data_IF_683876002606
#
_entry.id   IF_683876002606
#
_cell.length_a   1.000
_cell.length_b   1.000
_cell.length_c   1.000
_cell.angle_alpha   90.00
_cell.angle_beta   90.00
_cell.angle_gamma   90.00
#
_symmetry.space_group_name_H-M   'P 1'
#
loop_
_entity.id
_entity.type
_entity.pdbx_description
1 polymer ?
#
# COMPACT_ATOMS: atom_id res chain seq x y z
N UNK A 1 -8.35 -15.10 10.51
CA UNK A 1 -8.26 -14.45 8.79
C UNK A 1 -8.12 -13.06 8.63
N UNK A 2 -10.14 -13.20 8.76
CA UNK A 2 -10.73 -11.37 8.16
C UNK A 2 -10.37 -10.75 8.92
N UNK A 3 -10.19 -10.39 10.48
CA UNK A 3 -9.51 -9.35 11.11
C UNK A 3 -8.39 -8.80 11.15
N UNK A 4 -7.58 -9.61 10.68
CA UNK A 4 -5.72 -9.38 10.67
C UNK A 4 -6.01 -8.45 9.25
N UNK A 5 -6.28 -9.10 8.12
CA UNK A 5 -6.60 -8.63 6.91
C UNK A 5 -7.42 -7.41 6.41
N UNK A 6 -8.28 -7.12 7.38
CA UNK A 6 -9.21 -5.82 7.59
C UNK A 6 -7.91 -4.53 8.58
N UNK A 7 -7.29 -4.88 9.27
CA UNK A 7 -6.42 -4.60 10.06
C UNK A 7 -5.55 -3.69 9.16
N UNK A 8 -4.96 -5.03 8.02
CA UNK A 8 -3.88 -4.24 7.58
C UNK A 8 -3.90 -3.49 5.61
N UNK A 9 -5.27 -3.63 5.78
CA UNK A 9 -5.87 -2.93 4.90
C UNK A 9 -6.09 -1.31 5.14
N UNK A 10 -6.45 -0.98 6.78
CA UNK A 10 -6.52 -0.08 7.15
C UNK A 10 -5.20 0.46 7.50
N UNK A 11 -3.92 -0.19 7.99
CA UNK A 11 -2.89 0.14 7.50
C UNK A 11 -1.90 1.05 6.68
N UNK A 12 -2.60 -0.12 5.69
CA UNK A 12 -1.94 0.61 4.45
C UNK A 12 -2.39 1.65 3.33
N UNK A 13 -3.88 1.95 4.33
CA UNK A 13 -4.34 3.59 3.59
C UNK A 13 -3.64 4.78 4.36
N UNK A 14 -3.69 4.26 5.76
CA UNK A 14 -2.67 5.40 6.79
C UNK A 14 -1.44 5.43 6.19
N UNK A 15 -0.86 4.09 6.03
CA UNK A 15 0.45 4.83 5.11
C UNK A 15 0.45 5.77 3.48
N UNK A 16 -0.25 5.29 2.68
CA UNK A 16 -0.19 6.08 1.59
C UNK A 16 -1.26 7.36 2.02
N UNK A 17 -2.12 7.95 3.07
CA UNK A 17 -2.15 8.98 3.21
C UNK A 17 -0.67 9.68 3.66
N UNK A 18 -1.05 8.88 4.77
CA UNK A 18 1.05 9.74 5.48
C UNK A 18 2.00 9.91 4.43
N UNK A 19 2.08 9.02 3.44
CA UNK A 19 3.35 9.34 2.16
C UNK A 19 2.42 10.13 1.49
N UNK A 20 1.64 10.20 1.38
CA UNK A 20 1.18 11.85 0.55
C UNK A 20 1.23 12.88 0.79
N UNK A 21 0.95 12.98 2.13
CA UNK A 21 1.50 14.12 2.81
C UNK A 21 2.68 15.08 2.85
N UNK A 22 3.71 14.16 2.82
CA UNK A 22 5.17 14.12 2.85
C UNK A 22 5.63 14.41 1.51
N UNK A 23 4.94 13.97 0.25
CA UNK A 23 5.60 14.16 -0.89
C UNK A 23 5.28 15.32 -1.50
N UNK A 24 6.63 16.57 -1.27
CA UNK A 24 6.48 18.21 -1.76
C UNK A 24 6.74 17.67 -3.29
N UNK A 25 5.54 17.93 -4.00
CA UNK A 25 5.35 17.96 -5.47
C UNK A 25 6.29 19.01 -6.22
N UNK A 26 6.26 19.94 -5.26
CA UNK A 26 7.33 20.92 -6.24
C UNK A 26 8.68 21.04 -6.45
N UNK A 27 8.66 20.01 -5.30
CA UNK A 27 10.66 19.89 -5.30
C UNK A 27 11.26 18.21 -5.25
N UNK A 28 10.52 17.90 -6.45
CA UNK A 28 11.28 16.18 -6.47
C UNK A 28 12.41 15.89 -7.00
N UNK A 29 13.13 16.83 -7.35
CA UNK A 29 14.89 16.35 -7.32
C UNK A 29 15.27 17.26 -6.05
N UNK A 30 15.61 17.44 -5.60
CA UNK A 30 15.78 17.41 -4.25
C UNK A 30 16.02 16.48 -3.67
N UNK A 31 17.60 15.55 -2.84
CA UNK A 31 17.94 15.07 -2.40
C UNK A 31 17.19 14.27 -1.09
N UNK A 32 16.58 15.63 -0.22
CA UNK A 32 15.59 15.30 0.50
C UNK A 32 14.16 14.56 -0.06
N UNK A 33 13.86 14.40 -1.25
CA UNK A 33 12.61 14.43 -1.85
C UNK A 33 12.71 12.88 -2.83
N UNK A 34 14.01 12.79 -2.96
CA UNK A 34 13.97 11.13 -3.58
C UNK A 34 14.10 10.16 -2.49
N UNK A 35 13.76 10.31 -1.14
CA UNK A 35 13.43 9.30 -0.07
C UNK A 35 11.90 9.19 -0.13
N UNK A 36 11.10 10.85 -0.08
CA UNK A 36 9.69 10.38 -0.37
C UNK A 36 8.88 9.76 -1.68
N UNK A 37 9.64 9.72 -2.41
CA UNK A 37 9.50 9.16 -3.62
C UNK A 37 9.60 7.74 -3.61
N UNK A 38 10.97 7.20 -3.20
CA UNK A 38 11.19 5.84 -3.02
C UNK A 38 9.51 5.38 -2.22
N UNK A 39 9.46 6.03 -1.16
CA UNK A 39 8.81 5.66 0.22
C UNK A 39 6.97 5.88 -0.20
N UNK A 40 6.99 6.38 -0.86
CA UNK A 40 5.47 6.80 -2.34
C UNK A 40 5.54 5.38 -3.18
N UNK A 41 6.85 4.79 -4.35
CA UNK A 41 6.81 3.82 -4.52
C UNK A 41 6.69 2.48 -3.65
N UNK A 42 7.02 2.54 -2.75
CA UNK A 42 6.80 1.37 -1.75
C UNK A 42 5.67 1.28 -1.41
N UNK A 43 4.84 2.60 -0.81
CA UNK A 43 3.85 2.28 -0.06
C UNK A 43 2.51 1.79 -1.17
N UNK A 44 2.86 2.19 -2.96
CA UNK A 44 1.61 1.73 -3.87
C UNK A 44 2.30 0.28 -4.23
N UNK A 45 3.52 -0.26 -3.59
CA UNK A 45 3.70 -1.95 -3.60
C UNK A 45 2.82 -2.82 -2.72
N UNK A 46 3.41 -2.34 -1.80
CA UNK A 46 2.35 -3.04 -0.52
C UNK A 46 0.65 -2.74 -0.70
N UNK A 47 0.38 -1.99 -1.36
CA UNK A 47 -1.14 -1.77 -1.80
C UNK A 47 -1.62 -2.65 -3.00
N UNK A 48 -0.72 -2.80 -3.78
CA UNK A 48 -0.41 -3.70 -5.08
C UNK A 48 -0.82 -5.03 -4.02
N UNK A 49 0.46 -5.71 -3.43
CA UNK A 49 0.45 -7.05 -3.00
C UNK A 49 -0.97 -7.25 -2.30
N UNK A 50 -1.28 -6.20 -0.98
CA UNK A 50 -2.97 -6.27 -0.03
C UNK A 50 -3.59 -7.31 -0.60
N UNK A 51 -3.58 -6.04 -2.17
CA UNK A 51 -5.12 -6.29 -3.26
C UNK A 51 -4.94 -7.88 -3.81
N UNK A 52 -3.50 -8.15 -4.29
CA UNK A 52 -3.47 -9.44 -5.06
C UNK A 52 -3.61 -10.58 -3.95
N UNK A 53 -3.22 -10.77 -2.78
CA UNK A 53 -3.53 -11.37 -2.09
C UNK A 53 -4.76 -11.80 -1.33
N UNK A 54 -5.80 -10.54 -1.30
CA UNK A 54 -7.49 -10.44 -1.10
C UNK A 54 -8.32 -11.13 -2.43
N UNK A 55 -7.50 -10.87 -3.73
CA UNK A 55 -8.06 -11.77 -4.68
C UNK A 55 -7.69 -12.81 -4.72
N UNK A 56 -6.30 -13.57 -4.26
CA UNK A 56 -6.12 -14.79 -4.12
C UNK A 56 -6.84 -16.13 -3.06
N UNK A 57 -6.99 -15.23 -2.31
CA UNK A 57 -7.97 -15.83 -1.33
C UNK A 57 -9.68 -15.52 -1.72
N UNK A 58 -10.35 -14.74 -2.40
CA UNK A 58 -11.25 -14.96 -2.99
C UNK A 58 -11.64 -16.22 -4.30
N UNK A 59 -10.26 -16.27 -4.66
CA UNK A 59 -10.30 -17.47 -5.77
C UNK A 59 -10.29 -18.65 -4.80
N UNK A 60 -9.27 -18.98 -3.91
CA UNK A 60 -9.20 -19.53 -3.10
C UNK A 60 -10.61 -20.61 -2.41
N UNK A 61 -11.17 -19.29 -2.13
CA UNK A 61 -12.73 -19.70 -1.12
C UNK A 61 -13.88 -20.24 -1.98
N UNK A 62 -13.61 -19.87 -3.51
CA UNK A 62 -14.65 -20.12 -4.83
C UNK A 62 -14.37 -21.34 -5.03
N UNK A 63 -12.30 -21.89 -5.15
CA UNK A 63 -12.55 -23.15 -5.61
C UNK A 63 -12.35 -24.12 -4.88
N UNK A 64 -12.06 -24.31 -3.94
CA UNK A 64 -12.42 -25.00 -2.56
C UNK A 64 -14.25 -25.16 -1.91
N UNK A 65 -14.94 -25.18 -2.91
CA UNK A 65 -16.21 -25.97 -2.61
C UNK A 65 -16.65 -27.00 -3.26
#
# INVERSE_FOLDING_TARGET
MKTFQKILLFLTILIVVFNLTQLNVYNFLEDENRIALICFVLSLCALILILIMMVSKRIKDKYDS
#
